data_IF_040206358254
#
_entry.id   IF_040206358254
#
_cell.length_a   1.000
_cell.length_b   1.000
_cell.length_c   1.000
_cell.angle_alpha   90.00
_cell.angle_beta   90.00
_cell.angle_gamma   90.00
#
_symmetry.space_group_name_H-M   'P 1'
#
loop_
_entity.id
_entity.type
_entity.pdbx_description
1 polymer ?
#
# COMPACT_ATOMS: atom_id res chain seq x y z
N UNK A 1 6.71 -5.63 -45.95
CA UNK A 1 5.59 -5.83 -45.35
C UNK A 1 5.50 -5.73 -43.78
N UNK A 2 5.02 -4.86 -43.45
CA UNK A 2 4.57 -4.35 -42.21
C UNK A 2 3.98 -5.31 -41.15
N UNK A 3 4.60 -6.38 -40.50
CA UNK A 3 3.83 -6.95 -39.25
C UNK A 3 3.09 -5.85 -38.42
N UNK A 4 2.07 -5.59 -38.61
CA UNK A 4 1.00 -4.73 -37.33
C UNK A 4 1.17 -5.74 -36.23
N UNK A 5 1.72 -5.80 -35.18
CA UNK A 5 1.31 -6.68 -34.00
C UNK A 5 -0.03 -6.28 -33.78
N UNK A 6 -0.43 -7.20 -33.76
CA UNK A 6 -2.48 -6.91 -33.60
C UNK A 6 -2.53 -7.44 -31.99
N UNK A 7 -1.97 -6.60 -31.15
CA UNK A 7 -1.98 -6.84 -29.71
C UNK A 7 -3.33 -6.32 -29.04
N UNK A 8 -3.86 -7.79 -28.57
CA UNK A 8 -5.22 -8.12 -28.24
C UNK A 8 -5.92 -7.01 -27.72
N UNK A 9 -6.82 -6.80 -27.95
CA UNK A 9 -7.72 -5.76 -26.50
C UNK A 9 -7.50 -5.57 -25.19
N UNK A 10 -7.67 -6.47 -25.13
CA UNK A 10 -7.34 -7.00 -23.18
C UNK A 10 -5.62 -6.74 -22.69
N UNK A 11 -4.73 -6.85 -23.78
CA UNK A 11 -3.15 -6.26 -23.59
C UNK A 11 -3.14 -4.42 -23.78
N UNK A 12 -3.81 -4.39 -25.00
CA UNK A 12 -3.96 -2.76 -25.21
C UNK A 12 -4.03 -2.16 -24.05
N UNK A 13 -5.66 -2.47 -23.02
CA UNK A 13 -6.33 -1.91 -22.04
C UNK A 13 -5.53 -1.89 -20.74
N UNK A 14 -4.86 -3.16 -20.66
CA UNK A 14 -3.95 -3.25 -19.38
C UNK A 14 -2.61 -2.60 -19.36
N UNK A 15 -2.01 -2.43 -20.70
CA UNK A 15 -1.21 -1.58 -21.04
C UNK A 15 -1.54 0.19 -20.49
N UNK A 16 -2.91 0.27 -20.81
CA UNK A 16 -3.12 1.45 -20.77
C UNK A 16 -3.69 2.12 -19.45
N UNK A 17 -4.19 0.63 -18.53
CA UNK A 17 -4.24 0.71 -17.36
C UNK A 17 -3.20 0.96 -16.44
N UNK A 18 -2.02 0.29 -16.52
CA UNK A 18 -0.92 0.69 -16.07
C UNK A 18 -0.44 1.85 -16.20
N UNK A 19 -0.78 2.48 -17.34
CA UNK A 19 0.31 4.03 -18.03
C UNK A 19 -0.47 4.79 -17.57
N UNK A 20 -1.80 5.06 -17.70
CA UNK A 20 -3.17 6.01 -17.50
C UNK A 20 -3.87 5.99 -16.05
N UNK A 21 -4.16 4.64 -15.61
CA UNK A 21 -4.92 3.84 -14.25
C UNK A 21 -5.93 4.36 -14.86
N UNK A 22 -6.40 4.35 -15.95
CA UNK A 22 -7.76 3.82 -17.31
C UNK A 22 -7.37 2.75 -18.09
N UNK A 23 -8.55 2.53 -18.68
CA UNK A 23 -8.35 1.84 -20.01
C UNK A 23 -8.64 2.31 -21.30
N UNK A 24 -9.31 3.57 -21.04
CA UNK A 24 -10.65 4.69 -22.19
C UNK A 24 -9.36 5.80 -22.85
N UNK A 25 -7.84 5.63 -22.70
CA UNK A 25 -6.98 6.40 -23.25
C UNK A 25 -6.98 7.85 -22.99
N UNK A 26 -7.57 8.08 -21.99
CA UNK A 26 -7.70 9.92 -21.45
C UNK A 26 -6.95 10.41 -20.81
N UNK A 27 -6.35 11.75 -20.72
CA UNK A 27 -5.84 12.32 -19.81
C UNK A 27 -6.96 12.55 -18.95
N UNK A 28 -6.88 13.06 -17.25
CA UNK A 28 -7.72 14.08 -16.22
C UNK A 28 -7.75 15.19 -16.98
N UNK A 29 -8.32 15.76 -17.89
CA UNK A 29 -9.67 16.56 -18.20
C UNK A 29 -10.96 16.49 -17.50
N UNK A 30 -11.36 16.83 -16.01
CA UNK A 30 -11.67 17.94 -15.21
C UNK A 30 -13.56 17.19 -16.14
N UNK A 31 -13.59 15.61 -15.72
CA UNK A 31 -14.86 14.97 -15.74
C UNK A 31 -15.47 14.83 -14.69
N UNK A 32 -16.60 14.35 -13.95
CA UNK A 32 -17.09 14.34 -12.61
C UNK A 32 -16.52 12.66 -12.37
N UNK A 33 -16.86 12.71 -10.88
CA UNK A 33 -16.39 11.75 -10.36
C UNK A 33 -17.14 10.53 -10.63
N UNK A 34 -16.84 9.34 -11.83
CA UNK A 34 -17.31 8.66 -12.38
C UNK A 34 -16.36 7.81 -11.41
N UNK A 35 -17.12 6.21 -11.06
CA UNK A 35 -16.37 5.99 -10.02
C UNK A 35 -15.16 5.22 -9.82
N UNK A 36 -14.03 5.24 -9.62
CA UNK A 36 -12.78 4.45 -9.75
C UNK A 36 -12.73 3.67 -8.75
N UNK A 37 -13.84 2.80 -8.27
CA UNK A 37 -13.95 1.89 -7.60
C UNK A 37 -14.58 0.66 -8.41
N UNK A 38 -15.35 1.04 -9.70
CA UNK A 38 -16.27 0.44 -10.36
C UNK A 38 -14.89 0.38 -11.60
N UNK A 39 -14.06 1.02 -11.57
CA UNK A 39 -13.00 1.11 -12.92
C UNK A 39 -12.21 -0.40 -12.47
N UNK A 40 -11.62 0.51 -11.14
CA UNK A 40 -10.50 -0.99 -10.52
C UNK A 40 -10.97 -2.20 -10.46
N UNK A 41 -12.69 -2.60 -10.56
CA UNK A 41 -12.96 -4.06 -10.33
C UNK A 41 -12.96 -4.63 -11.32
N UNK A 42 -13.19 -3.37 -12.81
CA UNK A 42 -13.34 -4.03 -14.09
C UNK A 42 -11.66 -4.24 -14.64
N UNK A 43 -10.81 -4.00 -14.06
CA UNK A 43 -9.04 -3.46 -14.47
C UNK A 43 -9.07 -4.95 -13.83
N UNK A 44 -9.40 -5.51 -12.97
CA UNK A 44 -9.25 -6.44 -11.65
C UNK A 44 -9.58 -7.82 -12.93
N UNK A 45 -10.83 -7.83 -13.54
CA UNK A 45 -11.61 -8.39 -14.06
C UNK A 45 -10.64 -9.04 -15.50
N UNK A 46 -9.89 -7.68 -15.99
CA UNK A 46 -9.58 -8.00 -17.10
C UNK A 46 -8.34 -8.81 -17.26
N UNK A 47 -7.62 -8.68 -15.93
CA UNK A 47 -6.22 -9.30 -15.67
C UNK A 47 -6.53 -10.70 -14.96
N UNK A 48 -7.71 -11.22 -14.22
CA UNK A 48 -8.67 -12.28 -14.09
C UNK A 48 -8.70 -13.01 -15.22
N UNK A 49 -9.07 -12.68 -16.29
CA UNK A 49 -9.88 -12.97 -17.90
C UNK A 49 -8.51 -13.49 -18.01
N UNK A 50 -7.46 -12.72 -18.45
CA UNK A 50 -6.23 -13.04 -19.23
C UNK A 50 -5.41 -13.50 -18.74
N UNK A 51 -5.24 -14.00 -17.34
CA UNK A 51 -4.77 -15.94 -16.39
C UNK A 51 -6.00 -16.56 -16.92
N UNK A 52 -7.17 -16.10 -16.81
CA UNK A 52 -7.81 -17.72 -17.14
C UNK A 52 -8.14 -18.12 -18.57
N UNK A 53 -7.30 -16.82 -19.43
CA UNK A 53 -7.17 -17.08 -21.02
C UNK A 53 -5.83 -18.08 -21.44
N UNK A 54 -5.06 -18.40 -20.00
CA UNK A 54 -3.80 -19.30 -20.10
C UNK A 54 -2.72 -17.93 -20.38
N UNK A 55 -2.79 -16.43 -20.83
CA UNK A 55 -2.38 -15.26 -20.91
C UNK A 55 -1.40 -14.70 -19.95
N UNK A 56 -1.73 -15.44 -18.81
CA UNK A 56 -0.72 -14.86 -17.76
C UNK A 56 0.44 -14.55 -17.58
N UNK A 57 1.30 -15.22 -18.47
CA UNK A 57 2.50 -15.05 -19.05
C UNK A 57 3.01 -13.00 -19.27
N UNK A 58 2.10 -13.09 -20.13
CA UNK A 58 1.82 -11.67 -21.11
C UNK A 58 1.30 -10.67 -19.84
N UNK A 59 0.36 -10.71 -18.71
CA UNK A 59 0.14 -10.00 -17.97
C UNK A 59 1.40 -9.42 -16.96
N UNK A 60 2.40 -10.69 -16.51
CA UNK A 60 3.61 -10.52 -15.87
C UNK A 60 4.83 -9.67 -16.89
N UNK A 61 4.61 -10.00 -18.34
CA UNK A 61 5.53 -9.38 -18.97
C UNK A 61 5.06 -7.80 -19.04
N UNK A 62 3.91 -7.56 -19.07
CA UNK A 62 3.21 -5.85 -19.18
C UNK A 62 3.84 -5.38 -17.56
N UNK A 63 3.42 -5.72 -16.90
CA UNK A 63 3.37 -5.42 -15.55
C UNK A 63 5.02 -5.16 -15.17
N UNK A 64 5.53 -5.92 -15.86
CA UNK A 64 7.56 -6.19 -15.59
C UNK A 64 7.69 -5.06 -16.92
N UNK A 65 7.57 -4.57 -17.84
CA UNK A 65 7.74 -3.74 -18.50
C UNK A 65 6.96 -2.01 -18.26
N UNK A 66 6.08 -2.50 -17.68
CA UNK A 66 5.51 -1.02 -16.97
C UNK A 66 6.24 -0.97 -16.00
N UNK A 67 7.01 -1.29 -14.92
CA UNK A 67 7.82 -1.70 -13.80
C UNK A 67 9.23 -0.87 -14.50
N UNK A 68 10.01 -1.14 -15.31
CA UNK A 68 10.80 -0.74 -16.18
C UNK A 68 10.94 0.66 -16.61
N UNK A 69 9.71 0.35 -17.35
CA UNK A 69 9.25 2.25 -17.68
C UNK A 69 9.11 2.73 -16.89
N UNK A 70 8.59 2.60 -15.85
CA UNK A 70 8.37 4.15 -14.68
C UNK A 70 9.60 3.88 -13.65
N UNK A 71 10.72 3.20 -13.97
CA UNK A 71 12.46 3.08 -13.19
C UNK A 71 12.91 4.28 -14.31
N UNK A 72 12.86 3.62 -16.08
CA UNK A 72 14.01 4.53 -16.94
C UNK A 72 13.57 6.04 -16.84
N UNK A 73 11.66 5.97 -16.97
CA UNK A 73 11.57 7.35 -17.03
C UNK A 73 11.67 8.57 -15.98
N UNK A 74 12.37 8.26 -14.99
CA UNK A 74 12.78 9.01 -13.58
C UNK A 74 13.65 9.56 -14.71
N UNK A 75 15.01 9.46 -15.32
CA UNK A 75 15.56 10.47 -15.85
C UNK A 75 14.71 11.50 -16.69
N UNK A 76 13.70 11.32 -17.67
CA UNK A 76 13.60 12.45 -18.09
C UNK A 76 12.43 12.99 -18.36
N UNK A 77 11.36 12.57 -17.05
CA UNK A 77 10.08 12.78 -16.66
C UNK A 77 10.04 14.06 -15.92
N UNK A 78 9.29 14.90 -15.89
CA UNK A 78 8.92 15.91 -14.32
C UNK A 78 8.99 15.96 -13.14
N UNK A 79 8.96 14.20 -12.92
CA UNK A 79 8.67 13.95 -11.23
C UNK A 79 7.24 13.16 -11.21
N UNK A 80 6.79 13.60 -9.85
CA UNK A 80 5.42 13.18 -9.40
C UNK A 80 4.31 14.11 -10.28
N UNK A 81 3.74 13.12 -11.57
CA UNK A 81 2.67 13.20 -12.18
C UNK A 81 1.51 13.52 -11.38
N UNK A 82 0.27 14.11 -11.85
CA UNK A 82 -1.02 14.19 -11.15
C UNK A 82 -1.75 12.97 -11.04
N UNK A 83 -1.62 11.96 -12.08
CA UNK A 83 -1.99 10.41 -11.83
C UNK A 83 -0.85 10.08 -10.97
N UNK A 84 0.11 9.87 -10.39
CA UNK A 84 1.21 9.32 -9.57
C UNK A 84 0.50 9.74 -8.36
N UNK A 85 0.38 10.82 -8.15
CA UNK A 85 -0.04 11.99 -6.87
C UNK A 85 -1.37 10.86 -6.40
N UNK A 86 -2.22 10.99 -7.42
CA UNK A 86 -3.80 10.41 -7.24
C UNK A 86 -3.72 9.17 -7.10
N UNK A 87 -3.14 8.11 -7.58
CA UNK A 87 -2.72 6.57 -7.61
C UNK A 87 -2.45 6.32 -6.18
N UNK A 88 -1.66 6.90 -5.74
CA UNK A 88 -0.49 6.79 -4.24
C UNK A 88 -2.15 7.31 -3.50
N UNK A 89 -2.27 8.65 -3.64
CA UNK A 89 -3.45 9.19 -2.76
C UNK A 89 -4.43 8.44 -2.89
N UNK A 90 -5.19 7.48 -3.57
CA UNK A 90 -6.09 6.89 -3.29
C UNK A 90 -6.13 5.30 -3.08
N UNK A 91 -4.63 4.74 -3.46
CA UNK A 91 -4.36 3.83 -2.60
C UNK A 91 -4.13 4.00 -0.84
N UNK A 92 -3.74 4.84 -0.09
CA UNK A 92 -3.99 4.91 1.29
C UNK A 92 -5.61 5.36 1.13
N UNK A 93 -6.06 6.03 0.65
CA UNK A 93 -7.39 5.89 0.89
C UNK A 93 -8.51 4.65 0.59
N UNK A 94 -7.92 4.29 0.24
CA UNK A 94 -9.13 2.95 -0.61
C UNK A 94 -8.13 1.50 0.32
N UNK A 95 -6.96 1.55 0.87
CA UNK A 95 -6.02 0.26 1.28
C UNK A 95 -6.71 -0.12 2.52
N UNK A 96 -7.60 0.81 3.00
CA UNK A 96 -8.56 0.28 3.87
C UNK A 96 -9.72 -0.52 3.23
N UNK A 97 -9.47 -1.32 2.73
CA UNK A 97 -10.06 -2.22 2.00
C UNK A 97 -12.04 -2.29 3.01
N UNK A 98 -12.15 -1.83 3.45
CA UNK A 98 -13.56 -1.48 4.58
C UNK A 98 -13.11 -0.81 6.01
N UNK A 99 -12.70 0.15 5.66
CA UNK A 99 -12.75 1.51 6.77
C UNK A 99 -11.57 0.67 8.12
N UNK A 100 -10.54 -0.05 7.81
CA UNK A 100 -9.72 -0.57 8.76
C UNK A 100 -8.51 0.24 8.99
N UNK A 101 -8.45 0.73 10.06
CA UNK A 101 -6.84 1.40 10.22
C UNK A 101 -5.66 0.26 10.52
N UNK A 102 -6.40 -0.67 11.81
CA UNK A 102 -5.17 -1.24 11.86
C UNK A 102 -4.16 -2.55 10.86
N UNK A 103 -5.21 -2.70 9.61
CA UNK A 103 -4.69 -3.09 8.42
C UNK A 103 -3.85 -2.42 8.05
N UNK A 104 -4.28 -1.04 7.89
CA UNK A 104 -3.20 -0.23 7.43
C UNK A 104 -2.08 0.23 7.76
N UNK A 105 -2.15 0.06 9.53
CA UNK A 105 -0.84 0.67 10.56
C UNK A 105 0.30 -0.71 10.18
N UNK A 106 -0.20 -1.82 10.20
CA UNK A 106 0.37 -3.34 10.28
C UNK A 106 1.33 -2.97 8.90
N UNK A 107 0.75 -2.89 7.99
CA UNK A 107 1.34 -2.34 6.19
C UNK A 107 2.72 -1.16 6.50
N UNK A 108 2.31 -0.05 6.90
CA UNK A 108 2.50 0.88 7.76
C UNK A 108 4.44 0.65 8.56
N UNK A 109 3.80 -0.36 9.65
CA UNK A 109 4.93 -0.65 10.38
C UNK A 109 5.74 -1.72 10.45
N UNK A 110 5.04 -2.94 8.89
CA UNK A 110 5.81 -4.05 8.46
C UNK A 110 6.94 -3.22 7.47
N UNK A 111 6.17 -2.41 6.61
CA UNK A 111 7.16 -2.36 5.52
C UNK A 111 7.47 -0.31 5.48
N UNK A 112 7.84 0.03 7.17
CA UNK A 112 8.41 1.49 7.07
C UNK A 112 9.25 1.80 5.78
N UNK A 113 10.55 1.04 4.91
CA UNK A 113 10.96 1.87 3.82
C UNK A 113 11.82 0.80 3.08
N UNK A 114 11.27 1.01 1.68
CA UNK A 114 11.70 -0.17 0.56
C UNK A 114 12.15 0.60 -0.65
N UNK A 115 12.64 0.30 -1.26
CA UNK A 115 13.36 0.80 -2.40
C UNK A 115 13.66 2.01 -2.53
N UNK A 116 14.24 2.65 -1.19
CA UNK A 116 14.32 4.00 -0.89
C UNK A 116 13.39 5.05 -0.46
N UNK A 117 12.23 4.60 -0.60
CA UNK A 117 10.51 5.30 0.28
C UNK A 117 10.50 4.86 1.47
N UNK A 118 10.00 5.69 2.29
CA UNK A 118 9.45 5.34 3.52
C UNK A 118 8.01 5.48 2.80
N UNK A 119 6.94 5.51 3.87
CA UNK A 119 5.16 5.49 3.65
C UNK A 119 4.96 7.06 3.69
N UNK A 120 6.08 8.22 4.47
CA UNK A 120 6.10 9.40 4.74
C UNK A 120 6.38 10.40 3.66
N UNK A 121 7.68 9.46 3.20
CA UNK A 121 7.64 9.93 1.59
C UNK A 121 6.66 10.19 1.08
N UNK A 122 6.04 9.09 0.56
CA UNK A 122 4.87 8.97 -0.45
C UNK A 122 3.89 9.67 0.05
N UNK A 123 3.54 9.91 1.21
CA UNK A 123 2.27 10.57 1.46
C UNK A 123 2.60 12.01 1.34
N UNK A 124 3.89 12.60 1.48
CA UNK A 124 4.36 14.53 1.06
C UNK A 124 4.26 14.41 -0.44
N UNK A 125 5.10 13.17 -0.88
CA UNK A 125 5.18 13.51 -2.14
C UNK A 125 3.41 13.47 -3.01
N UNK A 126 2.70 12.33 -2.72
CA UNK A 126 1.45 12.54 -3.34
C UNK A 126 0.88 13.66 -3.00
N UNK A 127 0.38 14.15 -1.85
CA UNK A 127 -0.27 14.88 -1.33
C UNK A 127 -1.37 14.61 -0.62
N UNK A 128 -1.43 13.32 0.21
CA UNK A 128 -2.61 12.22 0.37
C UNK A 128 -3.28 13.17 1.67
N UNK A 129 -4.61 13.33 0.76
CA UNK A 129 -5.59 13.85 1.63
C UNK A 129 -6.59 12.62 2.29
N UNK A 130 -6.69 12.59 3.62
CA UNK A 130 -7.51 11.14 4.66
C UNK A 130 -8.67 12.13 4.08
N UNK A 131 -9.64 10.73 3.74
CA UNK A 131 -11.13 10.50 3.30
C UNK A 131 -11.74 10.54 4.70
N UNK A 132 -10.99 10.01 5.78
CA UNK A 132 -11.65 9.03 6.69
C UNK A 132 -11.08 9.76 7.97
N UNK A 133 -11.77 9.96 9.04
CA UNK A 133 -10.77 9.96 10.24
C UNK A 133 -9.73 8.87 10.65
N UNK A 134 -10.41 7.67 10.56
CA UNK A 134 -9.80 6.74 10.26
C UNK A 134 -8.66 6.60 10.20
N UNK A 135 -8.21 6.93 8.66
CA UNK A 135 -6.97 7.03 7.64
C UNK A 135 -6.16 8.15 8.47
N UNK A 136 -7.37 9.27 8.90
CA UNK A 136 -6.39 11.02 9.12
C UNK A 136 -5.44 9.72 10.69
N UNK A 137 -6.14 9.32 11.36
CA UNK A 137 -5.45 9.12 12.88
C UNK A 137 -3.81 7.94 11.88
N UNK A 138 -4.30 7.29 11.65
CA UNK A 138 -2.87 6.38 10.57
C UNK A 138 -1.77 7.41 9.92
N UNK A 139 -2.32 8.17 9.33
CA UNK A 139 -1.35 8.70 7.86
C UNK A 139 -0.65 10.04 9.46
N UNK A 140 -1.41 10.41 10.00
CA UNK A 140 -0.64 11.08 11.27
C UNK A 140 0.02 10.21 12.00
N UNK A 141 -0.06 8.87 12.46
CA UNK A 141 0.59 8.24 13.05
C UNK A 141 2.02 8.03 12.07
N UNK A 142 2.18 7.46 11.03
CA UNK A 142 3.11 7.83 9.94
C UNK A 142 3.46 8.93 9.92
N UNK A 143 3.59 10.14 10.28
CA UNK A 143 4.18 11.33 9.74
C UNK A 143 4.90 12.01 10.91
N UNK A 144 3.73 12.12 11.90
CA UNK A 144 3.83 12.79 13.56
C UNK A 144 4.98 11.81 14.70
N UNK A 145 4.05 10.75 14.21
CA UNK A 145 4.36 9.25 15.08
C UNK A 145 3.62 9.24 16.65
N UNK A 146 3.69 8.83 17.83
CA UNK A 146 2.62 8.76 18.78
C UNK A 146 2.27 9.93 19.11
N UNK A 147 1.70 10.81 18.68
CA UNK A 147 1.41 12.01 19.27
C UNK A 147 -0.45 12.05 19.52
N UNK A 148 -0.52 12.49 20.95
CA UNK A 148 -1.95 11.84 21.69
C UNK A 148 -3.00 12.29 20.63
N UNK A 149 -3.59 11.25 19.93
CA UNK A 149 -4.88 11.07 19.01
C UNK A 149 -6.08 11.43 20.01
N UNK A 150 -6.31 12.13 20.99
CA UNK A 150 -7.14 12.26 21.75
C UNK A 150 -8.31 12.92 21.12
N UNK A 151 -8.35 13.45 19.39
CA UNK A 151 -9.20 14.08 19.36
C UNK A 151 -10.14 13.44 17.93
N UNK A 152 -9.84 11.97 17.90
CA UNK A 152 -10.28 10.74 16.96
C UNK A 152 -12.03 10.74 17.20
N UNK A 153 -12.98 10.95 16.58
CA UNK A 153 -14.48 10.23 16.82
C UNK A 153 -13.86 8.57 16.67
N UNK A 154 -14.80 8.05 17.51
CA UNK A 154 -14.02 6.40 18.03
C UNK A 154 -15.05 5.86 18.12
N UNK A 155 -16.72 5.98 17.46
CA UNK A 155 -17.65 5.23 17.70
C UNK A 155 -17.56 4.29 16.78
N UNK A 156 -17.01 3.69 16.44
CA UNK A 156 -16.48 1.76 15.76
C UNK A 156 -15.70 1.52 16.58
N UNK A 157 -14.84 2.24 17.51
CA UNK A 157 -13.79 1.48 18.81
C UNK A 157 -12.67 0.81 17.82
N UNK A 158 -12.77 1.59 16.33
CA UNK A 158 -11.85 0.68 15.22
C UNK A 158 -10.20 1.65 15.54
N UNK A 159 -10.54 2.80 15.87
CA UNK A 159 -8.99 3.45 16.33
C UNK A 159 -8.92 3.38 17.67
N UNK A 160 -9.35 2.46 18.89
CA UNK A 160 -8.88 2.04 19.93
C UNK A 160 -8.32 0.58 20.08
N UNK A 161 -9.10 0.30 19.26
CA UNK A 161 -7.84 -1.18 18.60
C UNK A 161 -6.51 -1.21 17.24
N UNK A 162 -6.77 -0.21 16.60
CA UNK A 162 -5.48 0.60 15.80
C UNK A 162 -4.61 1.22 16.61
N UNK A 163 -5.02 1.76 18.01
CA UNK A 163 -3.99 2.18 19.38
C UNK A 163 -3.54 1.38 20.13
N UNK A 164 -3.87 0.01 20.70
CA UNK A 164 -3.70 -0.85 21.45
C UNK A 164 -2.93 -1.85 20.10
N UNK A 165 -2.59 -1.85 19.03
CA UNK A 165 -1.95 -2.35 18.10
C UNK A 165 -0.51 -1.32 18.05
N UNK A 166 -0.48 -0.12 18.09
CA UNK A 166 1.05 0.46 18.23
C UNK A 166 1.24 0.59 19.49
N UNK A 167 0.49 0.91 20.49
CA UNK A 167 1.20 0.90 21.41
C UNK A 167 1.76 -0.36 21.70
N UNK A 168 1.24 -1.93 21.15
CA UNK A 168 1.74 -3.15 20.93
C UNK A 168 3.40 -3.26 20.19
N UNK A 169 2.86 -2.35 19.31
CA UNK A 169 4.30 -2.39 18.23
C UNK A 169 5.60 -1.25 19.19
N UNK A 170 5.27 -0.74 19.60
CA UNK A 170 6.16 0.28 20.10
C UNK A 170 7.01 -0.31 21.22
N UNK A 171 5.92 -1.04 22.69
CA UNK A 171 6.53 -1.90 22.72
C UNK A 171 7.43 -2.88 23.04
N UNK A 172 7.23 -3.53 22.24
CA UNK A 172 7.95 -5.15 21.32
C UNK A 172 9.15 -4.21 21.03
N UNK A 173 9.48 -2.87 20.80
CA UNK A 173 10.64 -2.62 19.88
C UNK A 173 11.38 -1.61 20.94
N UNK A 174 11.13 -1.63 22.43
CA UNK A 174 11.86 -1.06 23.77
C UNK A 174 11.62 -2.57 24.40
N UNK A 175 11.56 -3.93 24.02
CA UNK A 175 12.25 -5.12 24.54
C UNK A 175 13.42 -5.11 24.49
N UNK A 176 14.56 -6.08 25.88
CA UNK A 176 15.52 -6.29 25.72
C UNK A 176 15.39 -7.52 26.14
N UNK A 177 16.77 -8.24 25.84
CA UNK A 177 17.07 -9.52 26.49
C UNK A 177 16.49 -10.14 27.68
N UNK A 178 15.81 -9.54 28.70
CA UNK A 178 15.59 -10.35 29.91
C UNK A 178 13.50 -10.10 29.68
N UNK A 179 13.55 -9.56 28.78
CA UNK A 179 11.60 -9.35 28.78
C UNK A 179 11.40 -10.13 27.70
N UNK A 180 11.92 -11.29 26.88
CA UNK A 180 11.70 -12.50 26.01
C UNK A 180 10.35 -13.08 26.41
N UNK A 181 9.84 -13.07 27.55
CA UNK A 181 8.28 -13.76 27.63
C UNK A 181 7.18 -12.83 27.78
N UNK A 182 7.85 -11.04 27.91
CA UNK A 182 7.13 -10.04 27.33
C UNK A 182 6.51 -10.13 26.31
N UNK A 183 8.10 -10.32 25.53
CA UNK A 183 7.73 -9.85 24.04
C UNK A 183 6.99 -11.24 23.15
N UNK A 184 6.70 -12.52 23.92
CA UNK A 184 6.32 -13.44 23.42
C UNK A 184 4.35 -13.41 23.77
N UNK A 185 4.00 -12.80 24.86
CA UNK A 185 2.87 -12.08 25.42
C UNK A 185 2.19 -11.34 24.39
N UNK A 186 2.95 -10.55 24.19
CA UNK A 186 2.81 -8.64 22.95
C UNK A 186 2.84 -9.75 21.67
N UNK A 187 3.59 -10.70 20.84
CA UNK A 187 2.86 -11.27 19.71
C UNK A 187 1.99 -11.92 19.39
N UNK A 188 1.63 -12.85 20.91
CA UNK A 188 0.11 -13.53 20.68
C UNK A 188 -1.29 -12.73 20.38
N UNK A 189 -0.68 -11.46 21.63
CA UNK A 189 -1.45 -10.51 22.14
C UNK A 189 -2.23 -9.75 20.71
N UNK A 190 -1.32 -8.69 20.06
CA UNK A 190 -1.50 -8.16 18.65
C UNK A 190 -1.27 -8.89 17.26
N UNK A 191 -0.79 -10.35 17.35
CA UNK A 191 -0.90 -10.48 16.35
C UNK A 191 0.78 -9.99 15.68
N UNK A 192 1.61 -9.78 16.37
CA UNK A 192 3.02 -9.31 15.89
C UNK A 192 3.75 -9.76 14.38
N UNK A 193 3.88 -9.30 13.56
CA UNK A 193 4.69 -9.93 12.58
C UNK A 193 6.60 -9.59 12.76
N UNK A 194 7.15 -10.46 12.78
CA UNK A 194 8.60 -10.53 12.29
C UNK A 194 9.42 -9.21 12.46
N UNK A 195 9.18 -8.25 11.80
CA UNK A 195 9.43 -6.70 11.61
C UNK A 195 9.35 -6.11 12.49
N UNK A 196 8.41 -6.54 13.52
CA UNK A 196 8.19 -5.29 14.97
C UNK A 196 8.95 -6.17 15.88
N UNK A 197 9.66 -7.30 15.55
CA UNK A 197 10.53 -7.94 16.63
C UNK A 197 11.95 -7.38 16.53
N UNK A 198 12.60 -6.44 17.72
CA UNK A 198 13.88 -6.44 17.97
C UNK A 198 14.99 -7.05 17.04
N UNK A 199 15.97 -6.77 16.45
CA UNK A 199 16.89 -7.69 15.50
C UNK A 199 17.64 -8.61 16.28
N UNK A 200 18.29 -7.99 17.62
CA UNK A 200 18.52 -8.16 19.07
C UNK A 200 18.11 -9.92 19.68
N UNK A 201 16.95 -9.79 19.61
CA UNK A 201 15.93 -10.60 20.07
C UNK A 201 15.66 -12.23 19.06
N UNK A 202 15.45 -11.54 17.30
CA UNK A 202 15.61 -12.58 16.22
C UNK A 202 16.57 -13.96 16.49
N UNK A 203 17.79 -13.49 17.04
CA UNK A 203 18.31 -14.57 17.27
C UNK A 203 18.64 -16.00 18.45
N UNK A 204 17.80 -15.53 19.49
CA UNK A 204 17.33 -16.60 20.38
C UNK A 204 16.30 -17.59 19.57
N UNK A 205 16.79 -18.84 20.35
CA UNK A 205 16.42 -20.29 19.40
C UNK A 205 15.13 -20.29 19.34
N UNK A 206 14.37 -19.40 19.97
CA UNK A 206 12.96 -19.51 20.13
C UNK A 206 12.11 -18.95 18.45
N UNK A 207 13.03 -18.47 17.93
CA UNK A 207 12.24 -17.36 16.50
C UNK A 207 13.38 -18.00 15.13
N UNK A 208 13.92 -19.01 15.20
CA UNK A 208 14.92 -19.59 14.35
C UNK A 208 14.12 -21.19 13.99
N UNK A 209 13.55 -21.79 14.20
CA UNK A 209 12.60 -22.70 13.76
C UNK A 209 11.59 -22.40 12.44
N UNK A 210 11.66 -23.27 11.76
CA UNK A 210 10.56 -23.01 10.38
C UNK A 210 8.87 -23.28 10.50
#
# INVERSE_FOLDING_TARGET
MAGQNNESLNSQRLRRFLIYGRDDGRYFVNERRVNVVRDFSQHSRIIDRMISEGRGLEVVGLIKEFVKFTSTQREDSRGWGRAQRKAVSEWYNQAAFQNNPKKLLRLGTKYKKRHGYTHRDLIRLAHVKPKTHHIEFVIQYIVKGMCSSSNFDDSDGLIREAGQFIKGVEQAKECKGNAINHLISLIRRYNLTREHIPTNLLNSRMFGEP
#
